data_IF_982088064937
#
_entry.id   IF_982088064937
#
_cell.length_a   1.000
_cell.length_b   1.000
_cell.length_c   1.000
_cell.angle_alpha   90.00
_cell.angle_beta   90.00
_cell.angle_gamma   90.00
#
_symmetry.space_group_name_H-M   'P 1'
#
loop_
_entity.id
_entity.type
_entity.pdbx_description
1 polymer ?
#
# COMPACT_ATOMS: atom_id res chain seq x y z
N UNK A 1 23.85 -12.01 -16.32
CA UNK A 1 24.91 -12.26 -15.53
C UNK A 1 23.86 -12.49 -14.25
N UNK A 2 23.43 -13.56 -13.86
CA UNK A 2 22.51 -14.21 -12.69
C UNK A 2 24.00 -14.44 -12.01
N UNK A 3 24.17 -13.41 -10.30
CA UNK A 3 24.97 -13.40 -9.23
C UNK A 3 24.15 -14.42 -8.54
N UNK A 4 24.96 -15.87 -8.09
CA UNK A 4 24.46 -16.29 -7.56
C UNK A 4 23.75 -15.83 -5.93
N UNK A 5 22.46 -16.05 -5.89
CA UNK A 5 21.57 -15.37 -4.41
C UNK A 5 21.91 -16.33 -3.35
N UNK A 6 23.04 -15.88 -3.12
CA UNK A 6 24.41 -16.46 -1.66
C UNK A 6 23.48 -15.66 -0.65
N UNK A 7 22.59 -16.75 0.24
CA UNK A 7 22.16 -15.61 1.35
C UNK A 7 22.94 -14.97 2.13
N UNK A 8 22.41 -13.45 1.67
CA UNK A 8 23.89 -12.76 2.50
C UNK A 8 23.56 -12.84 3.92
N UNK A 9 22.57 -13.29 4.72
CA UNK A 9 22.67 -13.37 6.23
C UNK A 9 22.75 -14.80 6.39
N UNK A 10 23.04 -15.88 5.96
CA UNK A 10 24.05 -17.54 6.47
C UNK A 10 24.05 -17.35 7.58
N UNK A 11 24.86 -15.98 7.70
CA UNK A 11 26.04 -15.99 8.94
C UNK A 11 25.13 -15.55 10.49
N UNK A 12 24.44 -15.40 10.06
CA UNK A 12 22.96 -15.37 11.61
C UNK A 12 21.97 -16.50 11.45
N UNK A 13 22.23 -17.62 11.01
CA UNK A 13 21.12 -18.53 10.92
C UNK A 13 21.43 -19.50 12.12
N UNK A 14 22.39 -19.63 12.96
CA UNK A 14 22.70 -19.97 13.78
C UNK A 14 21.74 -19.28 15.17
N UNK A 15 21.15 -17.83 15.53
CA UNK A 15 20.76 -17.36 15.53
C UNK A 15 18.84 -17.59 15.85
N UNK A 16 18.21 -18.49 17.03
CA UNK A 16 16.98 -18.62 16.54
C UNK A 16 16.33 -18.01 16.98
N UNK A 17 14.72 -17.08 16.75
CA UNK A 17 13.75 -16.41 17.09
C UNK A 17 13.39 -17.34 18.57
N UNK A 18 13.83 -16.40 19.62
CA UNK A 18 12.85 -16.48 21.03
C UNK A 18 11.52 -16.09 20.96
N UNK A 19 10.57 -16.87 21.72
CA UNK A 19 9.30 -15.78 21.95
C UNK A 19 9.13 -14.38 22.91
N UNK A 20 8.52 -13.65 22.64
CA UNK A 20 8.21 -12.59 23.56
C UNK A 20 7.83 -13.26 25.16
N UNK A 21 8.72 -13.09 26.05
CA UNK A 21 8.00 -13.11 27.66
C UNK A 21 7.14 -12.68 27.44
N UNK A 22 5.53 -12.74 27.97
CA UNK A 22 4.50 -12.79 27.83
C UNK A 22 4.02 -12.02 29.79
N UNK A 23 5.05 -12.06 30.48
CA UNK A 23 4.86 -11.50 32.08
C UNK A 23 4.89 -10.48 31.81
N UNK A 24 4.26 -9.61 32.53
CA UNK A 24 3.80 -8.30 32.96
C UNK A 24 4.61 -7.98 34.22
N UNK A 25 6.03 -7.01 34.18
CA UNK A 25 6.88 -6.53 35.00
C UNK A 25 6.04 -5.10 35.77
N UNK A 26 6.26 -5.09 36.89
CA UNK A 26 5.79 -3.73 37.71
C UNK A 26 6.22 -2.35 37.07
N UNK A 27 7.43 -2.43 36.66
CA UNK A 27 8.08 -1.33 35.70
C UNK A 27 7.63 -1.00 34.14
N UNK A 28 7.15 -1.81 33.39
CA UNK A 28 5.71 -2.14 32.44
C UNK A 28 4.88 -1.26 32.68
N UNK A 29 4.32 -1.69 33.67
CA UNK A 29 2.80 -0.87 34.53
C UNK A 29 2.84 0.18 34.72
N UNK A 30 4.19 0.92 35.40
CA UNK A 30 4.50 2.07 35.69
C UNK A 30 4.40 2.85 34.77
N UNK A 31 4.89 2.88 33.56
CA UNK A 31 5.72 3.22 31.97
C UNK A 31 4.89 3.71 31.84
N UNK A 32 3.91 2.94 31.51
CA UNK A 32 2.68 2.90 30.68
C UNK A 32 1.52 3.43 31.43
N UNK A 33 1.32 3.53 33.02
CA UNK A 33 0.47 3.85 33.66
C UNK A 33 0.58 5.27 33.55
N UNK A 34 2.23 6.04 33.44
CA UNK A 34 2.21 7.33 33.64
C UNK A 34 2.03 8.01 32.39
N UNK A 35 1.79 6.97 31.17
CA UNK A 35 1.10 7.54 29.69
C UNK A 35 -0.36 7.64 29.72
N UNK A 36 -0.77 9.09 30.41
CA UNK A 36 -1.98 9.48 30.08
C UNK A 36 -3.05 8.76 29.14
N UNK A 37 -2.20 8.77 27.79
CA UNK A 37 -3.16 8.90 26.49
C UNK A 37 -3.78 7.21 26.25
N UNK A 38 -3.88 6.18 27.10
CA UNK A 38 -3.54 4.87 26.99
C UNK A 38 -5.34 4.72 27.63
N UNK A 39 -6.17 5.53 27.70
CA UNK A 39 -7.55 4.75 28.04
C UNK A 39 -8.59 4.22 27.65
N UNK A 40 -8.69 3.55 26.51
CA UNK A 40 -9.62 2.55 26.35
C UNK A 40 -9.06 1.01 25.81
N UNK A 41 -7.70 0.80 26.48
CA UNK A 41 -6.84 -0.12 25.82
C UNK A 41 -5.86 -0.44 26.90
N UNK A 42 -5.75 -0.97 28.05
CA UNK A 42 -4.61 -0.63 28.83
C UNK A 42 -3.59 -1.95 28.76
N UNK A 43 -4.55 -2.99 28.57
CA UNK A 43 -4.10 -4.44 28.22
C UNK A 43 -3.25 -4.91 26.92
N UNK A 44 -4.19 -4.09 25.68
CA UNK A 44 -3.36 -3.66 24.70
C UNK A 44 -1.84 -2.96 24.26
N UNK A 45 -2.16 -2.20 24.95
CA UNK A 45 -0.53 -0.92 25.38
C UNK A 45 0.56 -1.92 25.88
N UNK A 46 -0.27 -2.51 27.07
CA UNK A 46 0.78 -3.56 27.72
C UNK A 46 1.70 -4.71 26.87
N UNK A 47 1.18 -5.27 26.12
CA UNK A 47 0.98 -6.20 24.95
C UNK A 47 1.68 -5.62 23.47
N UNK A 48 1.55 -4.56 22.98
CA UNK A 48 2.04 -3.72 22.04
C UNK A 48 3.53 -2.92 22.78
N UNK A 49 3.54 -2.94 23.91
CA UNK A 49 4.67 -3.01 24.51
C UNK A 49 5.80 -3.53 24.84
N UNK A 50 5.47 -4.55 24.93
CA UNK A 50 6.35 -5.82 25.52
C UNK A 50 6.54 -6.51 23.78
N UNK A 51 6.01 -6.59 23.03
CA UNK A 51 6.44 -6.50 21.76
C UNK A 51 7.06 -5.86 21.01
N UNK A 52 7.05 -4.28 21.18
CA UNK A 52 7.65 -3.47 20.50
C UNK A 52 9.57 -3.28 21.22
N UNK A 53 9.50 -4.26 22.60
CA UNK A 53 10.59 -4.25 23.66
C UNK A 53 11.26 -5.35 23.16
N UNK A 54 10.77 -6.51 22.94
CA UNK A 54 10.94 -7.48 22.45
C UNK A 54 11.74 -7.66 20.84
N UNK A 55 10.85 -6.95 20.26
CA UNK A 55 11.70 -6.76 18.59
C UNK A 55 12.43 -5.51 18.27
N UNK A 56 13.00 -4.84 19.77
CA UNK A 56 13.43 -3.72 19.22
C UNK A 56 14.98 -4.14 18.94
N UNK A 57 15.93 -3.36 18.46
CA UNK A 57 17.17 -3.03 18.18
C UNK A 57 18.28 -3.47 19.62
N UNK A 58 17.48 -3.43 20.77
CA UNK A 58 18.48 -3.53 22.01
C UNK A 58 18.34 -4.81 23.09
N UNK A 59 16.74 -5.58 22.55
CA UNK A 59 16.60 -7.12 23.07
C UNK A 59 17.23 -8.33 21.98
N UNK A 60 16.62 -7.94 20.67
CA UNK A 60 16.88 -8.55 19.87
C UNK A 60 18.39 -8.92 19.21
N UNK A 61 18.86 -10.46 19.49
CA UNK A 61 20.00 -10.48 18.56
C UNK A 61 20.04 -10.73 17.78
N UNK A 62 19.26 -10.92 16.78
CA UNK A 62 19.11 -11.68 15.33
C UNK A 62 18.64 -10.58 14.96
N UNK A 63 18.09 -9.54 15.05
CA UNK A 63 17.90 -8.38 14.52
C UNK A 63 19.09 -7.72 14.57
N UNK A 64 19.79 -7.46 15.30
CA UNK A 64 21.05 -7.08 15.53
C UNK A 64 22.35 -7.39 14.40
N UNK A 65 22.21 -8.29 14.22
CA UNK A 65 23.40 -9.58 13.70
C UNK A 65 22.84 -9.16 12.14
N UNK A 66 21.17 -9.27 11.99
CA UNK A 66 20.78 -8.78 10.10
C UNK A 66 21.45 -7.13 10.02
N UNK A 67 20.87 -6.38 10.90
CA UNK A 67 21.26 -5.07 10.76
C UNK A 67 22.78 -4.79 10.96
N UNK A 68 23.43 -5.21 11.36
CA UNK A 68 24.88 -4.96 10.79
C UNK A 68 25.26 -5.80 9.58
N UNK A 69 24.98 -6.69 9.16
CA UNK A 69 25.34 -7.24 8.04
C UNK A 69 24.48 -6.36 6.77
N UNK A 70 23.00 -5.89 6.76
CA UNK A 70 22.59 -4.97 6.35
C UNK A 70 23.20 -3.88 6.11
N UNK A 71 23.74 -3.03 7.18
CA UNK A 71 24.94 -2.00 6.90
C UNK A 71 26.32 -2.28 6.51
N UNK A 72 26.83 -2.99 6.68
CA UNK A 72 28.46 -3.47 5.88
C UNK A 72 27.79 -3.76 4.37
N UNK A 73 26.79 -4.28 3.77
CA UNK A 73 26.36 -4.61 2.41
C UNK A 73 25.15 -3.42 2.07
N UNK A 74 25.88 -2.30 2.18
CA UNK A 74 24.57 -1.00 1.69
C UNK A 74 24.88 -0.56 0.70
N UNK A 75 26.69 -1.11 0.11
CA UNK A 75 26.94 -0.44 -1.19
C UNK A 75 26.46 -1.25 -2.38
N UNK A 76 26.26 -2.37 -1.78
CA UNK A 76 26.14 -3.38 -3.25
C UNK A 76 24.28 -3.82 -3.15
N UNK A 77 23.82 -2.88 -3.01
CA UNK A 77 22.20 -2.25 -3.23
C UNK A 77 21.96 -1.63 -4.53
N UNK A 78 21.46 -2.11 -5.71
CA UNK A 78 20.79 -1.36 -5.77
C UNK A 78 19.25 -0.30 -5.51
N UNK A 79 19.87 0.84 -5.96
CA UNK A 79 19.16 2.21 -5.14
C UNK A 79 17.88 1.62 -6.35
N UNK A 80 16.94 0.93 -6.22
CA UNK A 80 15.42 1.72 -6.51
C UNK A 80 14.89 2.49 -5.37
N UNK A 81 13.74 3.37 -5.80
CA UNK A 81 13.29 4.34 -5.82
C UNK A 81 12.19 3.62 -5.16
N UNK A 82 11.64 3.84 -3.58
CA UNK A 82 10.35 3.27 -2.94
C UNK A 82 9.55 4.05 -3.81
N UNK A 83 8.80 2.79 -4.84
CA UNK A 83 7.63 3.20 -5.42
C UNK A 83 6.10 2.83 -4.57
N UNK A 84 5.94 3.79 -3.63
CA UNK A 84 4.26 3.62 -3.26
C UNK A 84 3.65 3.35 -4.02
N UNK A 85 2.77 2.03 -4.11
CA UNK A 85 1.77 1.71 -4.40
C UNK A 85 0.83 2.72 -4.48
N UNK A 86 0.31 2.92 -5.70
CA UNK A 86 -0.85 4.03 -5.71
C UNK A 86 -2.13 3.25 -5.36
N UNK A 87 -2.33 4.17 -4.45
CA UNK A 87 -4.08 3.66 -3.58
C UNK A 87 -4.56 3.06 -4.58
N UNK A 88 -4.47 3.65 -5.71
CA UNK A 88 -5.45 3.49 -6.97
C UNK A 88 -5.55 2.34 -7.60
N UNK A 89 -4.34 1.86 -7.31
CA UNK A 89 -4.06 0.58 -8.07
C UNK A 89 -3.91 -0.58 -6.97
N UNK A 90 -4.54 -0.42 -5.54
CA UNK A 90 -5.00 -1.49 -4.44
C UNK A 90 -6.49 -1.83 -4.88
N UNK A 91 -6.76 -3.07 -5.07
CA UNK A 91 -7.52 -3.93 -5.31
C UNK A 91 -7.77 -4.74 -4.27
N UNK A 92 -9.31 -4.62 -3.84
CA UNK A 92 -9.80 -5.61 -2.82
C UNK A 92 -10.28 -6.65 -3.70
N UNK A 93 -10.04 -8.07 -3.57
CA UNK A 93 -10.48 -8.93 -4.46
C UNK A 93 -10.13 -10.86 -3.40
N UNK A 94 -11.34 -11.18 -3.22
CA UNK A 94 -11.53 -12.67 -2.94
C UNK A 94 -10.93 -12.57 -1.61
N UNK A 95 -10.87 -11.48 -0.60
CA UNK A 95 -10.65 -10.74 0.75
C UNK A 95 -9.27 -10.29 0.96
N UNK A 96 -8.11 -10.50 -0.17
CA UNK A 96 -6.83 -10.20 -0.21
C UNK A 96 -7.01 -8.96 -0.97
N UNK A 97 -6.01 -8.05 -0.01
CA UNK A 97 -5.44 -6.64 -0.66
C UNK A 97 -4.64 -7.65 -2.16
N UNK A 98 -4.78 -6.62 -2.76
CA UNK A 98 -3.58 -6.86 -4.45
C UNK A 98 -3.60 -5.85 -4.93
N UNK A 99 -2.12 -5.83 -5.75
CA UNK A 99 -2.09 -4.59 -6.37
C UNK A 99 -2.32 -4.66 -7.81
N UNK A 100 -2.90 -3.95 -8.90
CA UNK A 100 -3.42 -4.65 -9.63
C UNK A 100 -3.61 -3.31 -10.89
N UNK A 101 -2.40 -2.46 -11.36
CA UNK A 101 -2.28 -1.23 -11.76
C UNK A 101 -3.22 -1.41 -13.17
N UNK A 102 -3.08 -2.70 -13.97
CA UNK A 102 -3.75 -2.34 -15.29
C UNK A 102 -5.36 -2.16 -14.97
N UNK A 103 -5.72 -2.66 -13.63
CA UNK A 103 -7.16 -2.64 -13.80
C UNK A 103 -7.87 -1.72 -13.04
N UNK A 104 -6.99 -0.13 -12.63
CA UNK A 104 -7.03 1.04 -12.22
C UNK A 104 -8.47 1.44 -12.79
N UNK A 105 -9.26 2.25 -12.27
CA UNK A 105 -10.46 2.70 -13.53
C UNK A 105 -9.67 4.17 -14.15
N UNK A 106 -9.09 4.87 -13.37
CA UNK A 106 -8.32 5.74 -14.39
C UNK A 106 -7.25 5.13 -15.74
N UNK A 107 -7.38 3.93 -16.02
CA UNK A 107 -6.86 3.07 -17.28
C UNK A 107 -7.98 3.05 -18.22
N UNK A 108 -8.99 2.94 -17.56
CA UNK A 108 -9.91 2.86 -18.82
C UNK A 108 -10.50 3.71 -19.47
N UNK A 109 -10.62 4.29 -20.45
CA UNK A 109 -11.08 5.24 -21.33
C UNK A 109 -12.38 5.77 -21.25
N UNK A 110 -12.86 4.68 -21.53
CA UNK A 110 -14.53 4.51 -21.25
C UNK A 110 -14.76 4.28 -19.74
N UNK A 111 -15.50 5.17 -19.01
CA UNK A 111 -16.05 4.68 -17.52
C UNK A 111 -17.61 4.62 -17.87
N UNK A 112 -17.98 4.56 -19.34
CA UNK A 112 -19.13 3.79 -19.34
C UNK A 112 -19.29 2.38 -19.67
N UNK A 113 -20.20 2.06 -18.35
CA UNK A 113 -21.13 0.26 -18.54
C UNK A 113 -19.96 -0.35 -18.05
N UNK A 114 -19.96 -0.82 -16.85
CA UNK A 114 -19.97 -1.99 -16.04
C UNK A 114 -21.09 -2.63 -15.07
N UNK A 115 -22.06 -1.69 -15.03
CA UNK A 115 -22.91 -2.08 -14.01
C UNK A 115 -23.90 -2.93 -15.21
N UNK A 116 -23.94 -4.37 -14.93
CA UNK A 116 -25.18 -5.56 -15.42
C UNK A 116 -26.45 -4.59 -15.36
N UNK A 117 -27.60 -4.82 -16.42
CA UNK A 117 -28.81 -4.34 -15.93
C UNK A 117 -29.43 -5.10 -14.95
N UNK A 118 -29.95 -4.25 -14.39
CA UNK A 118 -30.62 -4.90 -13.19
C UNK A 118 -31.71 -3.86 -12.58
N UNK A 119 -32.51 -3.87 -11.84
CA UNK A 119 -33.51 -2.85 -11.07
C UNK A 119 -32.84 -1.96 -11.21
N UNK A 120 -33.29 -0.90 -11.46
CA UNK A 120 -33.04 0.29 -11.79
C UNK A 120 -31.64 1.09 -12.79
N UNK A 121 -31.64 -0.19 -13.59
CA UNK A 121 -30.32 0.73 -14.57
C UNK A 121 -31.12 -0.20 -16.08
N UNK A 122 -30.93 0.84 -17.27
CA UNK A 122 -31.36 0.46 -18.48
C UNK A 122 -30.72 -0.27 -19.32
N UNK A 123 -31.02 -1.29 -20.35
CA UNK A 123 -30.59 -1.55 -21.19
C UNK A 123 -29.15 -0.35 -21.92
N UNK A 124 -29.42 0.84 -21.54
CA UNK A 124 -28.19 2.01 -21.93
C UNK A 124 -27.90 2.31 -20.70
N UNK A 125 -27.70 1.57 -19.44
CA UNK A 125 -26.82 2.29 -18.80
C UNK A 125 -28.08 3.01 -17.57
N UNK A 126 -27.10 3.31 -16.24
CA UNK A 126 -27.99 4.49 -15.45
C UNK A 126 -28.42 5.99 -16.01
N UNK A 127 -29.50 6.18 -15.93
CA UNK A 127 -30.30 7.33 -16.35
C UNK A 127 -29.56 8.37 -15.07
N UNK A 128 -28.92 9.75 -15.71
CA UNK A 128 -28.55 9.92 -14.65
C UNK A 128 -28.99 10.88 -13.49
N UNK A 129 -29.19 10.96 -12.68
CA UNK A 129 -29.87 11.76 -11.43
C UNK A 129 -30.33 13.23 -12.06
N UNK A 130 -31.61 13.68 -12.31
CA UNK A 130 -31.50 15.07 -12.76
C UNK A 130 -30.48 16.45 -12.44
N UNK A 131 -30.41 15.96 -10.80
CA UNK A 131 -29.67 17.25 -10.38
C UNK A 131 -28.36 17.18 -11.22
N UNK A 132 -27.84 15.98 -11.66
CA UNK A 132 -26.15 16.14 -12.27
C UNK A 132 -26.22 16.50 -13.56
N UNK A 133 -27.39 16.09 -14.01
CA UNK A 133 -27.61 17.03 -15.47
C UNK A 133 -27.69 18.69 -15.62
N UNK A 134 -28.06 19.27 -14.39
CA UNK A 134 -27.99 20.57 -14.53
C UNK A 134 -26.53 21.28 -13.66
N UNK A 135 -25.51 20.34 -13.42
CA UNK A 135 -24.22 21.27 -13.34
C UNK A 135 -23.67 21.15 -14.60
N UNK A 136 -23.03 22.64 -15.00
CA UNK A 136 -22.63 22.37 -16.08
C UNK A 136 -20.89 21.88 -15.69
N UNK A 137 -20.22 20.83 -16.17
CA UNK A 137 -19.29 20.52 -16.62
C UNK A 137 -18.24 21.62 -17.40
N UNK A 138 -17.96 22.38 -17.17
CA UNK A 138 -16.57 22.98 -17.82
C UNK A 138 -16.10 22.46 -19.06
N UNK A 139 -16.71 23.37 -20.05
CA UNK A 139 -16.27 22.66 -21.83
C UNK A 139 -15.01 22.98 -21.84
N UNK A 140 -14.78 21.80 -22.26
CA UNK A 140 -13.14 21.86 -22.18
C UNK A 140 -13.69 21.84 -24.17
N UNK A 141 -12.70 22.45 -24.03
CA UNK A 141 -12.83 23.22 -26.33
C UNK A 141 -11.30 22.43 -26.70
N UNK A 142 -12.37 21.79 -27.35
CA UNK A 142 -11.85 20.48 -28.33
C UNK A 142 -11.26 21.65 -29.14
N UNK A 143 -9.69 21.96 -29.63
CA UNK A 143 -9.40 22.58 -30.83
C UNK A 143 -9.38 21.33 -32.06
N UNK A 144 -10.40 22.19 -32.71
CA UNK A 144 -10.49 21.57 -34.27
C UNK A 144 -9.62 21.64 -34.75
N UNK A 145 -8.97 20.34 -35.21
CA UNK A 145 -7.85 20.10 -36.08
C UNK A 145 -8.60 20.45 -37.72
N UNK A 146 -8.83 21.34 -38.35
CA UNK A 146 -9.45 21.21 -39.28
C UNK A 146 -8.44 20.30 -40.50
N UNK A 147 -9.34 19.44 -41.05
CA UNK A 147 -8.96 18.99 -41.88
C UNK A 147 -9.12 19.95 -43.46
N UNK A 148 -7.89 20.00 -43.94
CA UNK A 148 -7.56 21.36 -45.13
C UNK A 148 -7.60 19.85 -46.05
N UNK A 149 -9.12 20.00 -46.85
CA UNK A 149 -9.17 19.23 -47.91
C UNK A 149 -8.05 19.89 -49.37
N UNK A 150 -7.41 19.48 -49.48
CA UNK A 150 -6.46 19.53 -50.39
C UNK A 150 -7.43 19.39 -51.98
N UNK A 151 -7.86 20.40 -52.35
CA UNK A 151 -8.85 20.45 -53.92
C UNK A 151 -7.47 19.96 -54.79
N UNK A 152 -7.43 18.57 -55.57
CA UNK A 152 -6.79 18.80 -56.81
C UNK A 152 -7.75 19.63 -57.86
N UNK A 153 -6.96 20.30 -58.39
CA UNK A 153 -7.35 21.01 -59.81
C UNK A 153 -6.09 20.35 -60.96
N UNK A 154 -6.85 20.03 -61.76
CA UNK A 154 -6.24 19.18 -63.00
C UNK A 154 -6.25 20.67 -63.85
#
# INVERSE_FOLDING_TARGET
>A
MAKDNKNMYAICDHIKRTKPDVQVTEEIAKEIGSNFRTLPAFEKGLFDYVYKRHYSLESNELLKCRWLLYKKNIEERVFAPFQFPCIRDLHFYNGCIRFLPSESIYRYPEHRMKLKPGPGVDLCGQMPIPQELLMKRGTVKKDVVGKKNKKKLK
#
